data_IF_925014820412
#
_entry.id   IF_925014820412
#
_cell.length_a   1.000
_cell.length_b   1.000
_cell.length_c   1.000
_cell.angle_alpha   90.00
_cell.angle_beta   90.00
_cell.angle_gamma   90.00
#
_symmetry.space_group_name_H-M   'P 1'
#
loop_
_entity.id
_entity.type
_entity.pdbx_description
1 polymer ?
#
# COMPACT_ATOMS: atom_id res chain seq x y z
N UNK A 1 -21.04 -21.91 6.79
CA UNK A 1 -21.99 -23.08 7.04
C UNK A 1 -22.93 -23.21 5.71
N UNK A 2 -22.60 -22.52 4.69
CA UNK A 2 -23.66 -22.93 3.33
C UNK A 2 -23.12 -23.99 2.84
N UNK A 3 -21.57 -24.56 2.57
CA UNK A 3 -20.60 -25.76 2.46
C UNK A 3 -20.87 -26.68 2.74
N UNK A 4 -20.77 -26.85 4.63
CA UNK A 4 -21.33 -27.72 5.34
C UNK A 4 -22.20 -28.68 4.98
N UNK A 5 -23.60 -27.68 5.18
CA UNK A 5 -24.60 -28.11 4.42
C UNK A 5 -24.38 -28.93 3.80
N UNK A 6 -24.27 -28.19 2.29
CA UNK A 6 -24.33 -29.14 1.16
C UNK A 6 -23.02 -30.18 0.94
N UNK A 7 -22.19 -30.71 1.44
CA UNK A 7 -21.37 -31.87 1.61
C UNK A 7 -22.64 -32.62 2.30
N UNK A 8 -23.04 -32.14 3.47
CA UNK A 8 -24.14 -33.45 4.57
C UNK A 8 -25.27 -34.06 3.03
N UNK A 9 -25.93 -33.46 2.52
CA UNK A 9 -27.06 -33.25 1.97
C UNK A 9 -26.02 -34.23 0.68
N UNK A 10 -24.80 -33.90 0.08
CA UNK A 10 -24.73 -35.16 -0.57
C UNK A 10 -23.56 -36.10 -0.14
N UNK A 11 -24.08 -36.42 0.68
CA UNK A 11 -23.53 -37.42 1.79
C UNK A 11 -22.05 -37.43 1.60
N UNK A 12 -21.12 -36.23 1.41
CA UNK A 12 -19.68 -36.09 1.44
C UNK A 12 -18.90 -35.71 2.49
N UNK A 13 -18.32 -36.21 3.17
CA UNK A 13 -17.41 -35.58 4.29
C UNK A 13 -16.48 -34.60 4.27
N UNK A 14 -15.85 -33.87 4.53
CA UNK A 14 -14.95 -32.86 4.85
C UNK A 14 -13.58 -33.48 4.62
N UNK A 15 -12.18 -33.10 4.22
CA UNK A 15 -10.98 -33.09 4.23
C UNK A 15 -10.83 -33.62 5.34
N UNK A 16 -10.02 -34.38 5.83
CA UNK A 16 -9.66 -34.52 7.31
C UNK A 16 -8.57 -33.43 7.43
N UNK A 17 -8.24 -32.82 8.98
CA UNK A 17 -7.37 -31.92 9.14
C UNK A 17 -6.05 -32.07 8.55
N UNK A 18 -5.22 -30.78 8.51
CA UNK A 18 -3.85 -31.34 8.58
C UNK A 18 -3.06 -31.46 9.83
N UNK A 19 -2.73 -32.30 9.78
CA UNK A 19 -1.50 -32.19 10.72
C UNK A 19 -0.67 -31.15 11.23
N UNK A 20 -0.34 -31.66 12.64
CA UNK A 20 -0.22 -29.62 13.73
C UNK A 20 1.56 -29.00 12.78
N UNK A 21 2.04 -30.09 12.48
CA UNK A 21 2.82 -29.45 11.29
C UNK A 21 2.85 -28.87 10.34
N UNK A 22 1.79 -29.32 9.36
CA UNK A 22 1.70 -28.94 8.18
C UNK A 22 0.74 -27.95 8.71
N UNK A 23 0.00 -27.47 9.67
CA UNK A 23 -0.71 -26.28 10.01
C UNK A 23 0.26 -25.55 10.32
N UNK A 24 0.83 -25.21 10.96
CA UNK A 24 1.95 -24.38 11.29
C UNK A 24 2.83 -23.78 10.25
N UNK A 25 3.47 -24.56 9.34
CA UNK A 25 4.26 -24.22 8.32
C UNK A 25 3.50 -23.38 6.97
N UNK A 26 2.04 -23.87 7.11
CA UNK A 26 0.97 -23.20 6.49
C UNK A 26 0.43 -21.55 6.86
N UNK A 27 0.53 -21.50 8.13
CA UNK A 27 0.08 -20.50 8.90
C UNK A 27 0.97 -19.18 9.25
N UNK A 28 2.72 -19.56 9.14
CA UNK A 28 3.46 -19.10 9.49
C UNK A 28 4.12 -18.66 7.85
N UNK A 29 3.84 -19.29 7.02
CA UNK A 29 4.15 -18.45 5.50
C UNK A 29 2.75 -17.89 4.94
N UNK A 30 2.19 -17.94 5.34
CA UNK A 30 0.39 -17.14 5.38
C UNK A 30 0.70 -15.64 5.77
N UNK A 31 1.00 -15.85 7.60
CA UNK A 31 1.19 -14.52 7.75
C UNK A 31 2.38 -13.88 7.89
N UNK A 32 3.39 -14.45 7.63
CA UNK A 32 4.73 -13.79 7.98
C UNK A 32 6.01 -14.25 7.23
N UNK A 33 5.15 -14.95 6.33
CA UNK A 33 6.31 -15.49 4.61
C UNK A 33 7.04 -16.16 5.34
N UNK A 34 7.27 -16.35 6.29
CA UNK A 34 8.63 -17.61 6.61
C UNK A 34 8.45 -18.55 7.13
N UNK A 35 8.64 -19.84 6.63
CA UNK A 35 8.84 -21.29 7.54
C UNK A 35 8.75 -21.33 8.80
N UNK A 36 8.53 -21.82 9.83
CA UNK A 36 8.95 -21.88 10.79
C UNK A 36 10.21 -22.65 11.19
N UNK A 37 10.96 -22.14 12.41
CA UNK A 37 12.34 -23.00 12.56
C UNK A 37 11.96 -24.41 13.16
N UNK A 38 12.99 -25.24 13.19
CA UNK A 38 13.10 -26.70 13.78
C UNK A 38 12.57 -26.71 15.08
N UNK A 39 12.96 -25.73 16.15
CA UNK A 39 13.45 -25.81 17.31
C UNK A 39 11.36 -25.13 17.76
N UNK A 40 10.75 -23.92 17.09
CA UNK A 40 9.55 -23.47 17.15
C UNK A 40 8.52 -24.81 17.05
N UNK A 41 8.75 -25.72 15.29
CA UNK A 41 7.75 -27.00 15.41
C UNK A 41 8.02 -27.73 16.27
N UNK A 42 8.78 -27.87 17.50
CA UNK A 42 8.72 -29.29 17.96
C UNK A 42 8.40 -28.61 19.73
N UNK A 43 8.57 -27.29 19.67
CA UNK A 43 7.72 -26.94 20.50
C UNK A 43 6.62 -27.07 20.57
N UNK A 44 5.87 -25.98 19.57
CA UNK A 44 4.45 -26.25 19.01
C UNK A 44 3.38 -27.91 19.07
N UNK A 45 4.31 -28.53 18.64
CA UNK A 45 4.10 -29.85 18.87
C UNK A 45 4.05 -30.77 19.98
N UNK A 46 4.85 -30.31 21.23
CA UNK A 46 4.64 -30.06 22.67
C UNK A 46 3.88 -29.65 22.92
N UNK A 47 3.12 -28.22 22.60
CA UNK A 47 2.70 -27.12 23.21
C UNK A 47 0.95 -27.46 22.88
N UNK A 48 0.48 -28.40 21.59
CA UNK A 48 -0.27 -28.81 21.33
C UNK A 48 -0.66 -30.42 22.10
N UNK A 49 0.27 -31.05 22.22
CA UNK A 49 0.04 -32.22 23.58
C UNK A 49 -0.49 -31.73 24.45
N UNK A 50 -0.09 -31.06 25.26
CA UNK A 50 -0.39 -30.11 26.49
C UNK A 50 -1.69 -29.40 26.40
N UNK A 51 -1.91 -28.63 25.82
CA UNK A 51 -2.81 -27.49 26.25
C UNK A 51 -4.07 -27.80 24.75
N UNK A 52 -3.41 -28.51 23.64
CA UNK A 52 -4.50 -28.52 22.91
C UNK A 52 -4.85 -27.34 21.86
N UNK A 53 -5.90 -26.94 21.11
CA UNK A 53 -6.21 -25.82 20.63
C UNK A 53 -5.61 -24.54 20.91
N UNK A 54 -5.42 -23.75 22.41
CA UNK A 54 -5.01 -22.72 22.52
C UNK A 54 -3.40 -22.86 22.18
N UNK A 55 -3.18 -23.93 21.87
CA UNK A 55 -1.39 -24.04 21.36
C UNK A 55 -1.54 -23.12 20.09
N UNK A 56 -2.40 -23.48 19.43
CA UNK A 56 -2.81 -22.51 18.15
C UNK A 56 -2.78 -21.34 18.22
N UNK A 57 -3.95 -20.50 19.13
CA UNK A 57 -4.34 -19.22 19.12
C UNK A 57 -2.56 -18.46 19.63
N UNK A 58 -1.96 -19.07 20.52
CA UNK A 58 -1.28 -18.49 20.73
C UNK A 58 0.24 -18.42 19.74
N UNK A 59 0.45 -19.67 18.40
CA UNK A 59 0.80 -19.42 17.41
C UNK A 59 0.95 -18.25 16.87
N UNK A 60 -0.68 -17.89 16.37
CA UNK A 60 -1.24 -16.92 15.68
C UNK A 60 -0.76 -15.31 16.29
N UNK A 61 -1.14 -15.34 17.37
CA UNK A 61 -0.81 -14.05 18.39
C UNK A 61 0.57 -14.05 17.94
N UNK A 62 1.57 -14.76 18.70
CA UNK A 62 3.15 -14.47 18.28
C UNK A 62 3.73 -14.05 16.39
N UNK A 63 2.71 -14.80 15.38
CA UNK A 63 3.02 -14.47 14.25
C UNK A 63 2.32 -13.14 13.71
N UNK A 64 1.16 -12.81 14.44
CA UNK A 64 0.76 -11.30 14.40
C UNK A 64 1.43 -10.53 14.93
N UNK A 65 1.98 -10.43 16.33
CA UNK A 65 3.18 -9.62 17.33
C UNK A 65 4.39 -9.23 16.28
N UNK A 66 4.93 -10.00 15.22
CA UNK A 66 5.88 -10.64 14.57
C UNK A 66 6.30 -9.92 13.45
N UNK A 67 7.66 -8.38 13.39
CA UNK A 67 7.79 -7.80 12.46
C UNK A 67 7.59 -8.10 11.38
N UNK A 68 7.91 -9.13 11.18
CA UNK A 68 7.69 -9.96 9.46
C UNK A 68 6.27 -9.71 9.14
N UNK A 69 5.40 -9.65 10.30
CA UNK A 69 3.87 -9.67 9.72
C UNK A 69 3.47 -8.57 8.22
N UNK A 70 3.84 -7.44 9.43
CA UNK A 70 4.27 -6.04 7.92
C UNK A 70 4.95 -6.35 7.20
N UNK A 71 5.89 -6.88 7.05
CA UNK A 71 6.97 -6.73 5.49
C UNK A 71 6.04 -7.81 4.69
N UNK A 72 5.45 -9.21 5.52
CA UNK A 72 4.86 -9.62 4.42
C UNK A 72 3.43 -9.51 3.55
N UNK A 73 2.71 -8.55 4.59
CA UNK A 73 1.27 -8.21 4.12
C UNK A 73 1.91 -6.57 3.37
N UNK A 74 2.98 -5.75 3.37
CA UNK A 74 3.21 -5.05 2.95
C UNK A 74 4.05 -5.22 1.65
N UNK A 75 4.17 -6.48 1.23
CA UNK A 75 4.56 -6.68 -0.13
C UNK A 75 3.69 -6.75 -0.74
N UNK A 76 2.58 -7.74 -0.36
CA UNK A 76 1.02 -7.66 -1.68
C UNK A 76 0.34 -6.46 -1.81
N UNK A 77 0.88 -5.65 -0.49
CA UNK A 77 -0.05 -4.03 -0.75
C UNK A 77 0.88 -2.93 -1.79
N UNK A 78 2.09 -3.39 -1.83
CA UNK A 78 3.04 -2.80 -2.75
C UNK A 78 3.11 -2.84 -4.07
N UNK A 79 3.02 -4.31 -4.19
CA UNK A 79 2.30 -4.63 -5.52
C UNK A 79 1.20 -4.09 -6.18
N UNK A 80 0.02 -3.95 -5.32
CA UNK A 80 -1.23 -3.33 -6.05
C UNK A 80 -0.73 -1.96 -6.05
N UNK A 81 -0.34 -0.79 -5.58
CA UNK A 81 -0.01 0.41 -5.78
C UNK A 81 0.81 0.30 -6.38
N UNK A 82 2.17 -0.55 -7.49
CA UNK A 82 2.60 -0.96 -8.08
C UNK A 82 3.98 0.08 -7.53
N UNK A 83 4.29 -0.17 -6.71
CA UNK A 83 5.51 0.50 -5.81
C UNK A 83 6.43 -0.36 -6.73
N UNK A 84 7.80 0.41 -7.18
CA UNK A 84 8.83 0.02 -7.27
C UNK A 84 9.79 1.00 -7.40
N UNK A 85 11.60 0.75 -7.29
CA UNK A 85 12.51 1.04 -6.99
C UNK A 85 12.73 1.86 -8.40
N UNK A 86 11.99 1.90 -9.33
CA UNK A 86 12.45 2.47 -10.75
C UNK A 86 10.87 3.17 -11.31
N UNK A 87 11.38 3.77 -11.88
CA UNK A 87 10.49 5.25 -12.74
C UNK A 87 9.60 4.25 -13.58
N UNK A 88 9.74 2.99 -14.13
CA UNK A 88 8.58 2.10 -15.71
C UNK A 88 8.34 2.65 -16.32
N UNK A 89 8.92 3.75 -17.02
CA UNK A 89 9.19 4.18 -18.15
C UNK A 89 10.23 4.21 -18.60
N UNK A 90 10.14 3.87 -20.31
CA UNK A 90 11.47 4.64 -20.98
C UNK A 90 12.72 4.18 -20.48
N UNK A 91 12.95 5.51 -20.27
CA UNK A 91 15.04 5.03 -19.36
C UNK A 91 14.88 4.09 -18.20
N UNK A 92 13.58 4.10 -17.74
CA UNK A 92 13.22 3.55 -16.31
C UNK A 92 14.97 3.53 -15.25
N UNK A 93 14.79 4.86 -15.03
CA UNK A 93 15.76 5.48 -13.67
C UNK A 93 15.30 4.91 -12.63
N UNK A 94 16.24 5.27 -11.98
CA UNK A 94 16.17 5.04 -10.39
C UNK A 94 15.34 5.85 -9.47
N UNK A 95 14.19 5.19 -8.53
CA UNK A 95 12.85 6.21 -8.09
C UNK A 95 13.50 5.73 -6.79
N UNK A 96 13.76 6.83 -5.82
CA UNK A 96 13.57 6.95 -4.50
C UNK A 96 12.47 7.28 -3.40
N UNK A 97 11.59 6.44 -2.97
CA UNK A 97 10.30 6.24 -2.41
C UNK A 97 10.67 5.15 -1.16
N UNK A 98 11.48 4.66 -0.74
CA UNK A 98 12.03 3.75 -0.06
C UNK A 98 10.71 4.18 1.36
N UNK A 99 10.59 5.30 2.37
CA UNK A 99 10.18 6.37 3.06
C UNK A 99 8.75 5.53 3.27
N UNK A 100 8.23 5.18 1.90
CA UNK A 100 6.58 5.37 2.02
C UNK A 100 6.33 3.30 2.19
N UNK A 101 7.38 2.77 1.03
CA UNK A 101 7.60 1.15 1.65
C UNK A 101 7.56 0.72 3.38
N UNK A 102 8.59 1.59 3.84
CA UNK A 102 8.57 0.86 5.36
C UNK A 102 7.17 2.05 6.11
N UNK A 103 6.86 2.86 5.65
CA UNK A 103 5.46 3.25 6.25
C UNK A 103 4.76 2.40 6.03
N UNK A 104 4.26 1.67 4.83
CA UNK A 104 3.02 0.67 4.65
C UNK A 104 3.54 -0.81 5.57
N UNK A 105 4.64 -0.92 5.99
CA UNK A 105 5.24 -1.94 6.60
C UNK A 105 5.05 -1.46 8.19
N UNK A 106 5.14 -0.54 8.78
CA UNK A 106 4.93 0.06 10.25
C UNK A 106 3.43 0.31 10.21
N UNK A 107 2.43 0.21 9.59
CA UNK A 107 1.18 0.87 9.12
C UNK A 107 0.47 -0.82 9.49
N UNK A 108 0.78 -1.79 8.85
CA UNK A 108 0.24 -3.58 9.23
C UNK A 108 1.01 -3.43 10.32
N UNK A 109 1.91 -3.67 10.84
CA UNK A 109 2.72 -3.92 12.20
C UNK A 109 2.02 -3.37 13.43
N UNK A 110 1.70 -2.06 13.04
CA UNK A 110 0.77 -1.21 14.29
C UNK A 110 -0.50 -1.83 14.27
N UNK A 111 -1.28 -2.10 13.26
CA UNK A 111 -2.78 -2.25 12.76
C UNK A 111 -3.43 -1.15 13.18
N UNK A 112 -2.52 -0.67 12.36
CA UNK A 112 -3.61 0.87 11.39
C UNK A 112 -4.96 0.52 11.01
N UNK A 113 -5.83 1.64 11.64
CA UNK A 113 -7.22 1.22 11.16
C UNK A 113 -7.71 1.31 9.62
N UNK A 114 -8.16 0.55 9.03
CA UNK A 114 -8.48 0.41 7.48
C UNK A 114 -8.87 2.13 6.89
N UNK A 115 -9.55 2.31 7.72
CA UNK A 115 -10.20 3.90 7.60
C UNK A 115 -9.32 4.83 7.44
N UNK A 116 -8.11 4.37 8.31
CA UNK A 116 -7.48 5.82 8.42
C UNK A 116 -5.68 5.11 7.34
N UNK A 117 -5.81 4.19 7.20
CA UNK A 117 -4.60 3.88 6.31
C UNK A 117 -5.13 4.16 5.06
N UNK A 118 -6.29 4.49 4.58
CA UNK A 118 -7.41 4.77 3.55
C UNK A 118 -7.01 6.13 3.05
N UNK A 119 -7.47 6.96 4.04
CA UNK A 119 -7.59 8.23 4.17
C UNK A 119 -5.88 9.08 4.13
N UNK A 120 -5.36 8.41 4.96
CA UNK A 120 -3.92 8.54 4.61
C UNK A 120 -2.72 8.58 3.16
N UNK A 121 -3.38 7.40 2.29
CA UNK A 121 -2.85 7.16 1.50
C UNK A 121 -3.45 7.91 -0.19
N UNK A 122 -4.56 8.30 0.12
CA UNK A 122 -5.78 8.68 -0.74
C UNK A 122 -5.68 10.48 -0.60
N UNK A 123 -5.18 10.88 0.65
CA UNK A 123 -6.02 12.68 0.80
C UNK A 123 -4.47 13.17 2.36
N UNK A 124 -3.44 12.53 2.48
CA UNK A 124 -3.08 12.63 3.93
C UNK A 124 -2.37 13.88 3.86
N UNK A 125 -1.56 14.63 2.27
CA UNK A 125 -1.55 16.05 2.34
C UNK A 125 -2.52 16.87 2.49
N UNK A 126 -3.72 16.73 2.34
CA UNK A 126 -5.06 17.24 2.20
C UNK A 126 -5.93 17.31 3.87
N UNK A 127 -5.10 16.47 4.71
CA UNK A 127 -5.64 16.46 6.27
C UNK A 127 -5.09 17.99 6.94
N UNK A 128 -5.70 18.50 8.21
CA UNK A 128 -5.60 19.70 8.17
C UNK A 128 -4.32 19.77 8.94
N UNK A 129 -3.21 20.21 8.92
CA UNK A 129 -2.21 20.64 9.62
C UNK A 129 -1.18 18.74 9.66
N UNK A 130 -0.78 18.39 8.12
CA UNK A 130 -0.27 17.50 7.99
C UNK A 130 0.52 16.86 8.64
N UNK A 131 1.07 15.77 8.91
CA UNK A 131 2.18 15.12 9.76
C UNK A 131 3.00 14.72 8.67
N UNK A 132 4.59 14.35 8.91
CA UNK A 132 5.04 14.12 7.62
C UNK A 132 4.86 12.31 7.49
N UNK A 133 4.54 11.43 8.50
CA UNK A 133 3.56 10.30 8.24
C UNK A 133 3.07 10.30 6.89
N UNK A 134 1.92 11.51 7.18
CA UNK A 134 0.57 11.64 6.35
C UNK A 134 1.54 11.77 4.68
N UNK A 135 2.13 12.57 4.84
CA UNK A 135 2.61 13.64 3.71
C UNK A 135 3.60 11.99 2.77
N UNK A 136 4.17 11.25 3.58
CA UNK A 136 4.83 10.18 3.44
C UNK A 136 4.05 8.96 2.46
N UNK A 137 2.54 8.35 3.44
CA UNK A 137 1.55 8.05 3.34
C UNK A 137 1.11 8.34 1.72
N UNK A 138 0.59 9.79 1.29
CA UNK A 138 0.54 10.06 0.15
C UNK A 138 1.37 9.87 -0.89
N UNK A 139 2.68 9.91 -1.22
CA UNK A 139 3.17 9.13 -1.80
C UNK A 139 2.74 7.92 -2.64
N UNK A 140 1.77 7.27 -2.01
CA UNK A 140 0.91 6.24 -3.07
C UNK A 140 0.49 7.01 -4.22
N UNK A 141 0.10 8.32 -4.54
CA UNK A 141 -0.18 8.88 -5.76
C UNK A 141 1.17 9.24 -6.38
N UNK A 142 2.38 9.06 -5.78
CA UNK A 142 3.27 9.30 -6.87
C UNK A 142 4.33 7.69 -7.10
N UNK A 143 3.55 7.08 -6.92
CA UNK A 143 3.60 5.25 -8.15
C UNK A 143 3.33 4.74 -9.04
N UNK A 144 2.74 6.30 -9.47
CA UNK A 144 2.40 6.21 -10.66
C UNK A 144 3.65 6.06 -12.03
N UNK A 145 3.59 5.77 -13.17
CA UNK A 145 4.88 5.83 -13.73
C UNK A 145 5.25 7.23 -13.99
N UNK A 146 6.88 7.30 -14.24
CA UNK A 146 7.14 8.67 -14.96
C UNK A 146 8.23 8.73 -16.18
N UNK A 147 7.90 9.50 -16.76
CA UNK A 147 8.29 9.55 -18.34
C UNK A 147 9.62 10.69 -18.22
N UNK A 148 10.93 10.05 -18.52
CA UNK A 148 11.88 11.27 -18.57
C UNK A 148 12.83 10.63 -19.47
N UNK A 149 12.02 10.61 -21.54
CA UNK A 149 11.93 10.48 -22.25
C UNK A 149 12.04 11.64 -22.86
N UNK A 150 12.88 12.48 -24.05
CA UNK A 150 12.89 13.72 -24.96
C UNK A 150 11.70 13.33 -25.79
N UNK A 151 11.19 14.28 -25.83
CA UNK A 151 9.84 14.92 -26.99
C UNK A 151 8.82 13.83 -27.20
N UNK A 152 8.50 13.96 -26.15
CA UNK A 152 6.49 13.20 -25.15
C UNK A 152 5.87 15.07 -24.84
N UNK A 153 4.83 14.99 -25.09
CA UNK A 153 3.91 15.63 -24.83
C UNK A 153 3.69 15.96 -23.13
N UNK A 154 3.54 16.85 -22.75
CA UNK A 154 3.51 16.99 -20.98
C UNK A 154 1.84 16.52 -20.77
N UNK A 155 1.12 17.20 -21.72
CA UNK A 155 -0.28 17.29 -21.13
C UNK A 155 -0.58 16.05 -21.58
N UNK A 156 -0.13 15.14 -22.55
CA UNK A 156 -0.14 13.80 -22.75
C UNK A 156 -0.24 12.75 -21.33
N UNK A 157 0.92 12.75 -21.16
CA UNK A 157 1.55 12.46 -20.13
C UNK A 157 0.69 12.80 -18.73
N UNK A 158 0.35 13.72 -18.39
CA UNK A 158 0.05 14.18 -17.20
C UNK A 158 -1.91 13.62 -17.27
N UNK A 159 -2.13 13.42 -18.24
CA UNK A 159 -3.20 12.63 -18.76
C UNK A 159 -3.14 11.13 -18.45
N UNK A 160 -2.29 10.46 -19.03
CA UNK A 160 -1.63 9.06 -18.57
C UNK A 160 -2.00 8.97 -17.09
N UNK A 161 -0.98 9.63 -16.41
CA UNK A 161 -0.53 9.63 -14.64
C UNK A 161 -1.97 9.80 -14.23
N UNK A 162 -3.00 10.86 -14.68
CA UNK A 162 -4.22 10.40 -13.93
C UNK A 162 -4.88 9.61 -14.29
N UNK A 163 -5.27 9.09 -15.41
CA UNK A 163 -6.03 7.26 -15.54
C UNK A 163 -5.47 6.56 -15.07
N UNK A 164 -4.07 6.62 -14.71
CA UNK A 164 -3.16 5.48 -14.21
C UNK A 164 -3.80 5.58 -12.47
N UNK A 165 -3.75 7.27 -11.84
CA UNK A 165 -4.32 6.77 -10.71
C UNK A 165 -5.89 6.90 -10.29
N UNK A 166 -6.78 7.00 -11.14
CA UNK A 166 -8.43 6.60 -11.17
C UNK A 166 -8.32 4.96 -11.24
N UNK A 167 -7.56 4.71 -12.38
CA UNK A 167 -7.89 2.91 -12.44
C UNK A 167 -7.35 2.32 -11.28
N UNK A 168 -6.46 2.67 -10.75
CA UNK A 168 -5.40 2.04 -9.69
C UNK A 168 -6.52 1.93 -8.18
N UNK A 169 -6.93 3.14 -8.41
CA UNK A 169 -7.92 4.06 -6.88
C UNK A 169 -9.11 2.68 -6.85
N UNK A 170 -9.64 2.77 -7.91
CA UNK A 170 -10.38 1.75 -7.88
C UNK A 170 -10.47 0.16 -7.86
N UNK A 171 -9.12 -0.15 -8.59
CA UNK A 171 -8.57 -1.82 -8.82
C UNK A 171 -8.35 -1.85 -7.07
N UNK A 172 -7.79 -1.32 -6.59
CA UNK A 172 -7.36 -1.61 -5.17
C UNK A 172 -8.11 -1.16 -3.71
N UNK A 173 -8.75 -0.49 -3.85
CA UNK A 173 -9.83 -0.26 -2.86
C UNK A 173 -11.17 -0.81 -3.40
N UNK A 174 -12.08 -0.95 -3.97
CA UNK A 174 -12.93 -0.90 -4.79
C UNK A 174 -13.02 -3.01 -5.31
N UNK A 175 -12.03 -3.30 -5.63
CA UNK A 175 -11.73 -4.26 -6.61
C UNK A 175 -12.62 -4.17 -7.52
N UNK A 176 -12.29 -3.60 -8.25
CA UNK A 176 -13.45 -3.22 -9.72
C UNK A 176 -12.51 -2.68 -10.94
N UNK A 177 -13.14 -3.23 -11.64
CA UNK A 177 -11.92 -2.67 -12.98
C UNK A 177 -12.59 -1.82 -13.80
N UNK A 178 -12.61 -0.35 -13.04
CA UNK A 178 -13.34 0.30 -13.69
C UNK A 178 -12.60 1.27 -14.77
N UNK A 179 -11.19 0.97 -15.43
CA UNK A 179 -10.83 0.91 -16.38
C UNK A 179 -11.33 0.79 -17.37
N UNK A 180 -12.36 -0.49 -17.37
CA UNK A 180 -13.33 -0.68 -18.81
C UNK A 180 -14.09 0.75 -18.82
N UNK A 181 -14.70 1.31 -18.38
CA UNK A 181 -15.49 2.44 -18.43
C UNK A 181 -14.98 3.83 -18.72
N UNK A 182 -13.71 3.69 -19.24
CA UNK A 182 -12.64 4.81 -19.96
C UNK A 182 -12.92 4.59 -21.43
N UNK A 183 -13.68 3.83 -22.04
CA UNK A 183 -14.00 3.70 -23.53
C UNK A 183 -15.27 3.84 -23.75
N UNK A 184 -16.42 2.93 -22.34
CA UNK A 184 -17.69 2.35 -22.90
C UNK A 184 -18.51 2.47 -21.24
N UNK A 185 -19.73 1.99 -21.44
CA UNK A 185 -20.04 1.84 -20.24
C UNK A 185 -19.26 0.35 -19.11
N UNK A 186 -19.15 0.14 -18.37
CA UNK A 186 -18.64 -1.01 -17.54
C UNK A 186 -19.77 -2.34 -18.01
N UNK A 187 -19.29 -3.59 -18.85
CA UNK A 187 -19.94 -4.32 -19.31
C UNK A 187 -20.71 -5.39 -18.05
N UNK A 188 -20.29 -5.06 -17.15
CA UNK A 188 -21.02 -6.42 -15.90
C UNK A 188 -21.78 -5.50 -15.21
N UNK A 189 -20.73 -3.74 -14.36
CA UNK A 189 -21.54 -3.14 -13.40
C UNK A 189 -22.76 -1.79 -14.22
N UNK A 190 -22.92 -1.47 -12.59
CA UNK A 190 -23.70 0.21 -13.15
C UNK A 190 -22.81 1.45 -13.59
N UNK A 191 -21.72 1.34 -13.95
CA UNK A 191 -20.74 2.20 -13.60
C UNK A 191 -20.37 2.65 -16.06
N UNK A 192 -21.17 3.82 -15.64
CA UNK A 192 -21.35 4.75 -16.95
C UNK A 192 -19.58 5.46 -17.39
N UNK A 193 -19.55 5.09 -18.65
CA UNK A 193 -18.47 6.06 -18.86
C UNK A 193 -18.78 7.45 -18.83
N UNK A 194 -19.31 7.98 -18.76
CA UNK A 194 -19.58 9.72 -18.07
C UNK A 194 -18.98 9.71 -16.24
N UNK A 195 -19.30 8.64 -16.02
CA UNK A 195 -19.27 8.43 -14.15
C UNK A 195 -17.58 8.26 -14.26
N UNK A 196 -16.67 7.62 -14.91
CA UNK A 196 -15.35 7.63 -15.21
C UNK A 196 -14.52 8.87 -15.04
N UNK A 197 -15.36 9.81 -16.04
CA UNK A 197 -14.47 11.06 -15.86
C UNK A 197 -14.97 12.39 -14.98
N UNK A 198 -16.50 11.89 -14.44
CA UNK A 198 -16.65 12.55 -13.09
C UNK A 198 -15.74 12.14 -12.17
N UNK A 199 -15.28 10.98 -12.19
CA UNK A 199 -14.28 10.76 -11.24
C UNK A 199 -12.99 11.07 -11.77
N UNK A 200 -12.46 10.76 -12.51
CA UNK A 200 -11.38 11.28 -13.09
C UNK A 200 -10.99 12.66 -12.36
N UNK A 201 -12.27 13.89 -12.08
CA UNK A 201 -11.87 15.58 -12.11
C UNK A 201 -11.15 15.15 -10.10
N UNK A 202 -11.53 14.15 -9.68
CA UNK A 202 -10.82 14.14 -8.21
C UNK A 202 -9.15 14.20 -8.44
N UNK A 203 -8.69 13.05 -9.26
CA UNK A 203 -6.96 13.08 -9.15
C UNK A 203 -6.35 14.11 -10.23
N UNK A 204 -7.23 15.25 -11.10
CA UNK A 204 -7.11 15.99 -11.85
C UNK A 204 -6.72 17.58 -11.65
N UNK A 205 -5.70 17.20 -10.40
CA UNK A 205 -4.86 18.36 -9.45
C UNK A 205 -3.72 18.50 -9.52
N UNK A 206 -2.96 17.73 -10.52
CA UNK A 206 -1.52 17.47 -10.43
C UNK A 206 -1.04 18.35 -11.71
N UNK A 207 0.27 18.34 -11.61
CA UNK A 207 0.97 18.88 -12.52
C UNK A 207 2.28 17.61 -12.95
N UNK A 208 1.79 16.53 -13.07
CA UNK A 208 2.54 16.04 -13.65
C UNK A 208 3.29 16.08 -14.95
N UNK A 209 4.74 15.73 -14.99
CA UNK A 209 5.27 16.36 -16.57
C UNK A 209 6.51 15.43 -16.56
N UNK A 210 6.47 15.36 -18.22
CA UNK A 210 7.82 14.63 -18.29
C UNK A 210 9.53 15.72 -18.22
N UNK A 211 9.03 15.75 -17.24
CA UNK A 211 10.90 16.73 -16.97
C UNK A 211 11.96 14.98 -16.33
N UNK A 212 13.05 15.70 -16.30
CA UNK A 212 14.10 15.12 -15.33
C UNK A 212 14.36 15.19 -14.16
N UNK A 213 13.32 15.40 -13.44
CA UNK A 213 12.97 16.12 -11.97
C UNK A 213 11.87 15.18 -11.46
N UNK A 214 11.89 14.99 -10.17
CA UNK A 214 10.74 13.79 -9.53
C UNK A 214 10.10 15.25 -8.59
N UNK A 215 10.59 16.76 -8.76
CA UNK A 215 10.63 17.77 -7.74
C UNK A 215 9.12 18.39 -8.32
N UNK A 216 8.10 19.21 -7.11
CA UNK A 216 8.51 18.98 -6.17
C UNK A 216 8.91 17.85 -5.31
N UNK A 217 9.83 17.80 -4.34
CA UNK A 217 9.91 16.64 -3.45
C UNK A 217 9.93 16.97 -2.17
N UNK A 218 9.37 16.07 -1.01
CA UNK A 218 9.36 16.23 0.37
C UNK A 218 10.30 16.02 1.03
N UNK A 219 11.34 16.32 1.85
CA UNK A 219 12.57 16.05 2.65
C UNK A 219 12.20 15.18 3.86
N UNK A 220 12.07 14.02 3.91
CA UNK A 220 11.93 13.34 4.58
C UNK A 220 13.14 12.56 5.41
N UNK A 221 12.59 12.68 6.99
CA UNK A 221 14.01 12.58 7.78
C UNK A 221 14.57 11.02 8.22
N UNK A 222 15.54 10.91 7.96
CA UNK A 222 16.21 9.71 7.76
C UNK A 222 15.90 8.83 8.94
N UNK A 223 15.81 9.22 10.65
CA UNK A 223 15.13 8.88 11.67
C UNK A 223 13.92 9.45 12.06
N UNK A 224 13.37 8.84 12.66
CA UNK A 224 11.78 9.11 13.53
C UNK A 224 12.61 10.67 14.79
N UNK A 225 13.54 10.05 15.06
CA UNK A 225 14.67 11.15 16.35
C UNK A 225 14.65 12.54 15.57
N UNK A 226 14.71 12.24 14.30
CA UNK A 226 15.35 13.91 13.80
C UNK A 226 13.96 14.57 13.41
N UNK A 227 12.77 14.14 13.18
CA UNK A 227 11.65 15.07 12.75
C UNK A 227 11.36 16.21 13.25
N UNK A 228 11.82 16.55 14.64
CA UNK A 228 11.31 17.54 15.30
C UNK A 228 12.30 18.36 14.63
N UNK A 229 13.57 18.33 14.67
CA UNK A 229 14.40 18.74 14.17
C UNK A 229 14.60 19.32 12.55
N UNK A 230 13.74 18.54 11.82
CA UNK A 230 13.40 18.69 10.56
C UNK A 230 12.19 19.74 10.45
N UNK A 231 11.05 19.83 10.81
CA UNK A 231 10.39 20.76 10.94
C UNK A 231 10.40 21.59 10.82
N UNK A 232 11.42 21.70 12.37
CA UNK A 232 11.67 23.16 12.63
C UNK A 232 12.80 23.75 11.38
N UNK A 233 13.57 23.03 10.82
CA UNK A 233 14.46 23.65 10.03
C UNK A 233 13.50 23.74 8.76
N UNK A 234 12.46 22.83 8.41
CA UNK A 234 11.23 23.38 6.92
C UNK A 234 10.71 24.70 7.24
N UNK A 235 10.14 25.13 8.74
CA UNK A 235 9.57 26.33 9.10
C UNK A 235 10.50 26.88 9.08
N UNK A 236 11.84 27.23 9.09
CA UNK A 236 12.93 28.09 9.19
C UNK A 236 13.21 28.49 7.43
N UNK A 237 12.93 27.37 6.82
CA UNK A 237 13.00 27.50 4.76
C UNK A 237 11.72 28.32 4.60
N UNK A 238 11.19 28.23 5.06
CA UNK A 238 9.70 28.45 4.34
C UNK A 238 9.58 30.26 4.71
N UNK A 239 9.71 30.60 6.16
CA UNK A 239 9.87 31.92 7.19
C UNK A 239 10.96 32.89 6.01
N UNK A 240 12.33 31.95 5.78
CA UNK A 240 13.20 32.47 4.91
C UNK A 240 12.92 32.67 3.20
N UNK A 241 12.15 31.90 3.01
CA UNK A 241 11.85 31.98 1.02
C UNK A 241 10.49 33.07 1.42
N UNK A 242 9.50 33.14 2.24
CA UNK A 242 8.86 34.49 2.25
C UNK A 242 9.45 35.53 2.68
N UNK A 243 10.55 35.91 3.27
CA UNK A 243 11.35 37.06 3.99
C UNK A 243 11.86 36.95 2.00
N UNK A 244 12.57 36.38 1.40
CA UNK A 244 13.56 36.83 0.05
C UNK A 244 12.06 37.34 -0.56
N UNK A 245 10.71 36.44 -0.68
CA UNK A 245 9.43 37.26 -2.09
C UNK A 245 9.33 38.20 -1.68
N UNK A 246 9.50 39.06 -0.10
CA UNK A 246 8.41 40.01 0.12
C UNK A 246 9.60 41.35 -0.21
N UNK A 247 11.13 41.07 0.15
CA UNK A 247 12.11 41.96 -0.19
C UNK A 247 12.42 42.08 -1.77
N UNK A 248 11.78 41.72 -2.57
CA UNK A 248 11.97 42.15 -3.97
C UNK A 248 10.36 42.07 -4.68
#
# INVERSE_FOLDING_TARGET
>A
YFVLARLKEEGLNPSLEAAADRWLRRVSLDLIGLPPTPSEREAFLQDVSQQGEAAYEAVVDRLLDSPHFGERWASMWLDQVRYADSKGLGLDGRRTIWKYRDWVIDAFNRDLPYDEFTVKQLAGDLLPDPTMDDLIATACHRTTQSNEEGGTDDEEFRVEAVVDRVNTTWQVWQGLSFGCAQCHNHPYDPLKNREYYQFMAYFNNSADCDVNSDAPTVMAPVSSTDEEHARQLDRQMEESAEQIRSAG
#
